data_IF_762744283451
#
_entry.id   IF_762744283451
#
_cell.length_a   1.000
_cell.length_b   1.000
_cell.length_c   1.000
_cell.angle_alpha   90.00
_cell.angle_beta   90.00
_cell.angle_gamma   90.00
#
_symmetry.space_group_name_H-M   'P 1'
#
loop_
_entity.id
_entity.type
_entity.pdbx_description
1 polymer ?
#
# COMPACT_ATOMS: atom_id res chain seq x y z
N UNK A 1 -17.96 23.63 -0.78
CA UNK A 1 -17.17 24.51 -1.48
C UNK A 1 -15.02 23.55 -1.29
N UNK A 2 -15.09 23.20 -2.37
CA UNK A 2 -13.83 22.87 -2.57
C UNK A 2 -12.27 23.53 -1.78
N UNK A 3 -12.22 22.56 -0.60
CA UNK A 3 -11.27 23.45 -0.36
C UNK A 3 -9.80 23.85 -0.87
N UNK A 4 -9.56 25.13 -1.00
CA UNK A 4 -7.92 25.28 -1.94
C UNK A 4 -7.01 24.80 -1.53
N UNK A 5 -6.18 23.75 -2.31
CA UNK A 5 -4.90 22.99 -1.67
C UNK A 5 -3.38 23.71 -1.14
N UNK A 6 -3.22 23.87 0.03
CA UNK A 6 -2.69 25.31 0.59
C UNK A 6 -1.69 24.56 1.23
N UNK A 7 -1.12 22.90 0.92
CA UNK A 7 0.41 22.42 1.50
C UNK A 7 1.25 23.03 1.35
N UNK A 8 2.03 23.46 2.34
CA UNK A 8 3.31 24.03 2.29
C UNK A 8 4.06 23.11 2.67
N UNK A 9 5.22 22.22 2.37
CA UNK A 9 6.09 21.44 2.57
C UNK A 9 6.62 21.26 3.78
N UNK A 10 7.64 20.95 4.29
CA UNK A 10 8.54 21.09 5.88
C UNK A 10 9.97 21.69 5.12
N UNK A 11 10.52 22.68 5.74
CA UNK A 11 11.62 22.80 5.24
C UNK A 11 12.53 22.08 5.35
N UNK A 12 12.61 21.02 5.75
CA UNK A 12 13.49 19.62 5.38
C UNK A 12 13.31 18.52 4.31
N UNK A 13 12.41 18.95 3.64
CA UNK A 13 11.68 17.86 2.44
C UNK A 13 12.33 18.30 1.34
N UNK A 14 12.77 17.04 0.31
CA UNK A 14 13.44 17.63 -0.79
C UNK A 14 12.61 18.28 -1.48
N UNK A 15 11.31 17.92 -1.91
CA UNK A 15 10.65 18.72 -3.14
C UNK A 15 9.97 19.87 -2.54
N UNK A 16 9.98 21.03 -3.15
CA UNK A 16 9.03 22.06 -2.24
C UNK A 16 8.43 22.94 -3.67
N UNK A 17 8.17 22.39 -4.59
CA UNK A 17 7.65 22.67 -6.49
C UNK A 17 6.12 22.84 -5.82
N UNK A 18 5.51 24.18 -5.87
CA UNK A 18 3.97 24.12 -6.02
C UNK A 18 3.32 23.58 -6.74
N UNK A 19 3.89 23.86 -7.48
CA UNK A 19 3.37 23.48 -8.93
C UNK A 19 2.73 21.64 -9.40
N UNK A 20 4.29 21.38 -8.79
CA UNK A 20 4.09 19.78 -9.27
C UNK A 20 3.41 19.32 -7.75
N UNK A 21 2.86 20.12 -6.61
CA UNK A 21 2.28 19.14 -5.73
C UNK A 21 1.09 19.51 -6.38
N UNK A 22 -0.16 20.24 -6.73
CA UNK A 22 -0.85 21.12 -6.58
C UNK A 22 -1.06 19.86 -7.80
N UNK A 23 -0.39 19.57 -9.06
CA UNK A 23 -0.81 18.43 -10.33
C UNK A 23 -1.01 16.91 -9.50
N UNK A 24 0.01 16.71 -8.78
CA UNK A 24 0.08 15.68 -7.64
C UNK A 24 -1.51 15.09 -6.79
N UNK A 25 -1.58 16.05 -6.40
CA UNK A 25 -2.98 16.33 -5.47
C UNK A 25 -4.35 15.93 -6.31
N UNK A 26 -4.13 16.43 -7.15
CA UNK A 26 -5.58 16.06 -8.17
C UNK A 26 -5.50 14.82 -8.89
N UNK A 27 -4.63 13.99 -8.85
CA UNK A 27 -4.41 12.94 -9.55
C UNK A 27 -5.28 11.89 -9.08
N UNK A 28 -6.29 11.20 -9.94
CA UNK A 28 -7.20 10.57 -9.80
C UNK A 28 -6.63 8.85 -9.65
N UNK A 29 -7.02 7.85 -8.51
CA UNK A 29 -6.73 6.83 -8.26
C UNK A 29 -6.34 6.37 -10.16
N UNK A 30 -6.79 6.14 -10.72
CA UNK A 30 -6.64 5.32 -12.20
C UNK A 30 -5.31 5.95 -12.47
N UNK A 31 -5.20 7.12 -12.03
CA UNK A 31 -4.35 8.43 -12.81
C UNK A 31 -2.76 7.49 -12.16
N UNK A 32 -3.35 7.35 -10.67
CA UNK A 32 -1.91 6.70 -10.22
C UNK A 32 -1.93 5.14 -10.49
N UNK A 33 -2.82 4.65 -10.50
CA UNK A 33 -2.12 3.16 -11.05
C UNK A 33 -1.47 2.57 -11.95
N UNK A 34 -1.34 3.56 -13.15
CA UNK A 34 -0.35 4.12 -14.36
C UNK A 34 0.90 3.55 -13.81
N UNK A 35 1.75 2.41 -14.00
CA UNK A 35 3.34 2.76 -13.91
C UNK A 35 3.50 1.89 -15.54
N UNK A 36 4.85 2.59 -16.00
CA UNK A 36 5.63 2.19 -16.95
C UNK A 36 6.59 0.98 -17.21
N UNK A 37 5.97 0.31 -15.87
CA UNK A 37 6.68 -1.01 -15.99
C UNK A 37 5.75 -1.83 -15.60
N UNK A 38 5.09 -2.62 -16.58
CA UNK A 38 3.84 -3.03 -16.50
C UNK A 38 3.62 -4.35 -15.72
N UNK A 39 4.54 -5.20 -14.90
CA UNK A 39 5.04 -5.75 -14.15
C UNK A 39 4.79 -5.02 -12.86
N UNK A 40 4.59 -3.91 -12.57
CA UNK A 40 3.92 -3.44 -11.48
C UNK A 40 2.87 -3.40 -11.37
N UNK A 41 1.93 -3.87 -10.68
CA UNK A 41 0.71 -3.53 -9.98
C UNK A 41 0.25 -2.82 -9.02
N UNK A 42 -0.22 -1.82 -9.44
CA UNK A 42 -0.71 -0.86 -8.66
C UNK A 42 -2.43 -0.76 -8.48
N UNK A 43 -2.94 -0.81 -7.11
CA UNK A 43 -4.03 -0.50 -6.29
C UNK A 43 -4.39 0.49 -5.83
N UNK A 44 -5.14 0.86 -5.69
CA UNK A 44 -5.69 2.23 -4.99
C UNK A 44 -7.02 1.90 -3.72
N UNK A 45 -7.18 1.32 -2.81
CA UNK A 45 -8.19 0.70 -1.81
C UNK A 45 -8.43 1.77 -1.00
N UNK A 46 -9.70 1.52 -0.57
CA UNK A 46 -10.13 1.86 1.07
C UNK A 46 -10.08 1.35 1.92
N UNK A 47 -10.17 0.05 1.40
CA UNK A 47 -10.09 -1.00 2.91
C UNK A 47 -8.39 -1.98 2.92
N UNK A 48 -7.64 -1.33 2.64
CA UNK A 48 -6.01 -1.91 2.15
C UNK A 48 -5.52 -2.70 3.53
N UNK A 49 -6.09 -2.34 4.45
CA UNK A 49 -5.44 -3.50 5.80
C UNK A 49 -5.95 -4.20 5.67
N UNK A 50 -7.16 -4.80 5.55
CA UNK A 50 -7.96 -6.25 5.00
C UNK A 50 -7.31 -6.89 4.35
N UNK A 51 -7.41 -6.32 3.02
CA UNK A 51 -7.10 -6.78 1.46
C UNK A 51 -5.67 -7.26 1.90
N UNK A 52 -4.44 -6.67 2.50
CA UNK A 52 -2.82 -6.78 2.41
C UNK A 52 -3.01 -8.30 3.70
N UNK A 53 -4.13 -8.49 4.64
CA UNK A 53 -3.81 -9.18 5.92
C UNK A 53 -4.12 -10.62 4.79
N UNK A 54 -5.22 -10.57 4.38
CA UNK A 54 -5.86 -11.66 3.05
C UNK A 54 -5.13 -12.29 2.06
N UNK A 55 -4.81 -11.49 1.47
CA UNK A 55 -2.86 -11.86 0.47
C UNK A 55 -2.05 -12.09 0.82
N UNK A 56 -1.59 -11.79 2.25
CA UNK A 56 -0.15 -12.31 2.80
C UNK A 56 -0.55 -13.68 3.50
N UNK A 57 -1.99 -13.81 4.07
CA UNK A 57 -2.33 -15.20 4.78
C UNK A 57 -2.33 -16.97 3.93
N UNK A 58 -3.04 -16.05 2.75
CA UNK A 58 -3.50 -16.56 1.09
C UNK A 58 -2.14 -17.08 0.97
N UNK A 59 -1.15 -16.47 0.69
CA UNK A 59 -0.15 -16.78 -0.08
C UNK A 59 0.84 -17.17 0.72
N UNK A 60 1.33 -17.40 2.19
CA UNK A 60 1.83 -18.08 3.00
C UNK A 60 1.25 -19.37 3.06
N UNK A 61 0.10 -19.75 2.99
CA UNK A 61 -0.51 -21.02 3.07
C UNK A 61 -0.15 -21.43 1.79
N UNK A 62 -0.61 -21.05 0.42
CA UNK A 62 0.12 -21.35 -0.68
C UNK A 62 0.98 -22.21 -0.73
N UNK A 63 2.22 -21.04 -0.38
CA UNK A 63 3.69 -21.33 -0.07
C UNK A 63 3.75 -23.12 1.07
N UNK A 64 2.91 -23.50 1.85
CA UNK A 64 3.03 -24.17 2.74
C UNK A 64 2.54 -25.55 1.72
N UNK A 65 1.18 -25.12 0.96
CA UNK A 65 0.71 -26.30 0.76
C UNK A 65 1.03 -26.82 -0.82
N UNK A 66 1.65 -25.99 -1.24
CA UNK A 66 1.96 -26.29 -2.57
C UNK A 66 3.86 -26.29 -3.02
N UNK A 67 4.57 -26.40 -1.45
CA UNK A 67 6.07 -25.65 -2.12
C UNK A 67 6.56 -24.71 -2.75
N UNK A 68 5.51 -23.77 -2.87
CA UNK A 68 6.12 -22.54 -3.57
C UNK A 68 6.82 -21.19 -2.75
N UNK A 69 7.72 -20.88 -3.67
CA UNK A 69 8.46 -19.71 -3.22
C UNK A 69 7.47 -18.72 -2.73
N UNK A 70 7.25 -17.99 -1.70
CA UNK A 70 6.22 -16.59 -1.26
C UNK A 70 7.13 -15.42 -0.29
N UNK A 71 6.99 -14.05 -1.57
CA UNK A 71 8.05 -13.27 -0.58
C UNK A 71 6.69 -12.11 -0.81
N UNK A 72 7.26 -11.27 0.54
CA UNK A 72 6.09 -10.23 1.04
C UNK A 72 6.63 -9.23 1.54
N UNK A 73 6.24 -8.02 1.72
CA UNK A 73 7.13 -6.74 2.54
C UNK A 73 6.53 -6.58 3.59
N UNK A 74 6.76 -6.99 4.84
CA UNK A 74 6.29 -6.09 6.07
C UNK A 74 6.48 -4.82 6.45
N UNK A 75 5.76 -3.55 6.45
CA UNK A 75 6.01 -2.05 6.38
C UNK A 75 6.27 -1.67 7.77
N UNK A 76 5.95 -0.45 8.64
CA UNK A 76 6.04 -0.19 9.72
C UNK A 76 5.22 -0.84 10.30
N UNK A 77 6.02 -1.37 11.70
CA UNK A 77 5.33 -2.23 13.14
C UNK A 77 3.65 -1.71 13.10
N UNK A 78 2.63 -2.89 12.99
CA UNK A 78 1.09 -2.31 13.39
C UNK A 78 0.68 -3.78 14.04
N UNK A 79 1.00 -3.49 15.02
CA UNK A 79 0.29 -4.37 15.59
C UNK A 79 -1.36 -5.54 15.49
N UNK A 80 -2.12 -4.65 15.23
CA UNK A 80 -3.35 -4.50 14.80
C UNK A 80 -3.82 -5.36 13.70
N UNK A 81 -2.76 -5.46 12.56
CA UNK A 81 -2.60 -6.18 11.15
C UNK A 81 -1.79 -7.77 11.56
N UNK A 82 -0.54 -7.45 12.24
CA UNK A 82 -0.14 -8.40 12.11
C UNK A 82 0.11 -9.54 13.28
N UNK A 83 -0.64 -9.18 14.66
CA UNK A 83 -0.75 -10.19 15.24
C UNK A 83 -1.79 -10.88 15.14
N UNK A 84 -3.24 -10.43 14.30
CA UNK A 84 -4.24 -11.30 13.99
C UNK A 84 -3.17 -12.33 12.67
N UNK A 85 -2.81 -11.76 11.88
CA UNK A 85 -1.90 -12.92 10.89
C UNK A 85 -1.18 -14.07 11.32
N UNK A 86 -0.57 -13.62 12.43
CA UNK A 86 0.25 -14.48 13.59
C UNK A 86 -0.88 -15.62 13.75
N UNK A 87 -2.27 -15.17 14.54
CA UNK A 87 -3.08 -16.24 14.94
C UNK A 87 -3.32 -16.76 14.05
N UNK A 88 -3.94 -16.01 12.86
CA UNK A 88 -4.52 -17.03 11.60
C UNK A 88 -3.54 -18.07 11.00
N UNK A 89 -1.90 -17.75 11.04
CA UNK A 89 -1.43 -18.77 10.85
C UNK A 89 -0.90 -20.19 12.01
N UNK A 90 -1.52 -19.67 13.06
CA UNK A 90 -0.89 -20.15 13.68
C UNK A 90 -2.83 -21.51 14.51
N UNK A 91 -3.53 -21.25 14.07
CA UNK A 91 -4.84 -21.84 14.00
C UNK A 91 -5.38 -22.59 12.40
N UNK A 92 -4.55 -22.61 11.13
CA UNK A 92 -5.09 -22.50 10.17
C UNK A 92 -3.99 -23.40 9.34
#
# INVERSE_FOLDING_TARGET
MDSIFNFKPADWVPIKDRELLDRLAKMTAEEIEQHPNPDVRIKILSGFGSVVMADKFMGIKESYEQNKKFSTIFGNPNPNTHMVLAELINTH
#
